data_IF_895771738005
#
_entry.id   IF_895771738005
#
_cell.length_a   1.000
_cell.length_b   1.000
_cell.length_c   1.000
_cell.angle_alpha   90.00
_cell.angle_beta   90.00
_cell.angle_gamma   90.00
#
_symmetry.space_group_name_H-M   'P 1'
#
loop_
_entity.id
_entity.type
_entity.pdbx_description
1 polymer ?
#
# COMPACT_ATOMS: atom_id res chain seq x y z
N UNK A 1 1.79 13.12 8.41
CA UNK A 1 3.29 12.30 8.81
C UNK A 1 3.40 11.84 7.36
N UNK A 2 4.60 12.62 6.61
CA UNK A 2 4.49 11.77 5.17
C UNK A 2 6.18 10.92 5.19
N UNK A 3 5.97 9.94 5.46
CA UNK A 3 7.30 9.23 5.29
C UNK A 3 7.77 9.21 3.55
N UNK A 4 8.94 10.18 3.06
CA UNK A 4 9.42 10.48 1.86
C UNK A 4 9.19 9.64 1.31
N UNK A 5 8.19 9.19 0.11
CA UNK A 5 8.37 8.39 -1.01
C UNK A 5 7.67 7.01 -0.63
N UNK A 6 6.85 6.58 0.30
CA UNK A 6 6.18 6.06 0.84
C UNK A 6 4.77 6.36 1.54
N UNK A 7 3.69 6.07 0.47
CA UNK A 7 2.37 6.59 0.91
C UNK A 7 2.13 5.71 2.28
N UNK A 8 1.32 6.75 3.36
CA UNK A 8 0.90 6.54 4.60
C UNK A 8 -0.54 7.41 4.95
N UNK A 9 -1.58 6.30 5.17
CA UNK A 9 -1.78 4.91 5.43
C UNK A 9 -1.95 4.11 4.52
N UNK A 10 -1.71 3.03 4.60
CA UNK A 10 -1.55 1.93 3.51
C UNK A 10 -3.04 1.32 3.36
N UNK A 11 -4.11 0.93 4.39
CA UNK A 11 -5.05 0.25 4.15
C UNK A 11 -6.39 0.80 5.60
N UNK A 12 -7.42 1.01 5.37
CA UNK A 12 -8.65 1.50 6.05
C UNK A 12 -8.96 0.57 6.49
N UNK A 13 -9.73 0.24 7.98
CA UNK A 13 -10.57 -0.75 9.02
C UNK A 13 -11.37 -0.09 9.62
N UNK A 14 -12.37 -1.04 9.83
CA UNK A 14 -13.56 -0.55 10.87
C UNK A 14 -12.69 -0.35 12.55
N UNK A 15 -13.27 0.91 12.69
CA UNK A 15 -12.72 1.24 14.37
C UNK A 15 -13.27 2.57 15.00
N UNK A 16 -14.62 2.66 14.57
CA UNK A 16 -15.51 2.98 15.32
C UNK A 16 -16.74 2.38 15.85
N UNK A 17 -17.05 3.02 17.27
CA UNK A 17 -18.26 2.13 18.22
C UNK A 17 -18.09 0.48 17.74
N UNK A 18 -16.71 0.12 17.88
CA UNK A 18 -15.96 -1.37 18.01
C UNK A 18 -16.73 -2.09 19.38
N UNK A 19 -17.86 -2.85 19.25
CA UNK A 19 -17.77 -3.53 20.49
C UNK A 19 -16.60 -4.82 20.43
N UNK A 20 -15.73 -4.84 21.75
CA UNK A 20 -14.45 -5.53 22.31
C UNK A 20 -14.71 -6.14 23.87
N UNK A 21 -14.20 -6.88 24.29
CA UNK A 21 -14.51 -7.58 25.66
C UNK A 21 -13.38 -6.56 26.35
N UNK A 22 -13.84 -6.63 27.44
CA UNK A 22 -13.43 -5.19 28.09
C UNK A 22 -13.01 -6.33 29.96
N UNK A 23 -11.64 -6.26 30.17
CA UNK A 23 -11.22 -6.95 31.86
C UNK A 23 -12.56 -6.01 32.51
N UNK A 24 -13.16 -7.19 33.16
CA UNK A 24 -14.62 -6.84 34.03
C UNK A 24 -13.74 -7.25 35.53
N UNK A 25 -12.93 -6.34 36.20
CA UNK A 25 -12.18 -6.24 37.82
C UNK A 25 -13.46 -6.05 38.92
N UNK A 26 -14.22 -6.92 39.01
CA UNK A 26 -15.02 -7.22 40.48
C UNK A 26 -16.16 -8.12 40.24
N UNK A 27 -17.11 -8.14 41.23
CA UNK A 27 -18.00 -9.14 41.69
C UNK A 27 -19.82 -8.65 41.16
N UNK A 28 -19.45 -7.15 40.65
CA UNK A 28 -20.69 -6.73 40.35
C UNK A 28 -20.91 -6.93 38.48
N UNK A 29 -21.46 -6.76 37.85
CA UNK A 29 -22.08 -7.17 36.39
C UNK A 29 -22.83 -6.38 35.69
N UNK A 30 -23.20 -5.21 36.99
CA UNK A 30 -24.05 -3.69 36.28
C UNK A 30 -23.20 -2.74 36.15
N UNK A 31 -22.03 -2.99 37.04
CA UNK A 31 -19.97 -1.71 36.54
C UNK A 31 -19.76 -2.36 35.96
N UNK A 32 -19.60 -3.15 35.63
CA UNK A 32 -17.95 -4.42 35.04
C UNK A 32 -18.31 -4.67 34.08
N UNK A 33 -19.19 -4.03 32.61
CA UNK A 33 -19.25 -5.01 31.84
C UNK A 33 -17.94 -5.69 31.27
N UNK A 34 -19.19 -6.89 30.95
CA UNK A 34 -17.70 -7.58 29.72
C UNK A 34 -17.65 -7.43 28.53
N UNK A 35 -17.70 -6.67 28.29
CA UNK A 35 -17.69 -5.85 26.99
C UNK A 35 -17.90 -4.33 26.86
N UNK A 36 -17.10 -3.67 25.98
CA UNK A 36 -17.25 -2.10 25.79
C UNK A 36 -16.89 -2.01 24.44
N UNK A 37 -17.62 -0.51 24.03
CA UNK A 37 -18.04 0.22 22.77
C UNK A 37 -16.85 1.08 22.71
N UNK A 38 -15.56 0.88 22.04
CA UNK A 38 -14.71 1.86 21.92
C UNK A 38 -14.56 2.29 20.19
N UNK A 39 -13.75 3.35 20.22
CA UNK A 39 -13.26 4.14 18.75
C UNK A 39 -11.88 4.44 19.17
N UNK A 40 -11.32 4.24 17.71
CA UNK A 40 -10.08 4.93 17.47
C UNK A 40 -9.22 3.74 16.70
N UNK A 41 -7.76 4.32 16.06
CA UNK A 41 -7.07 2.85 15.13
C UNK A 41 -6.76 2.13 16.23
N UNK A 42 -6.76 2.36 17.13
CA UNK A 42 -6.44 0.96 18.71
C UNK A 42 -7.30 -0.32 17.85
N UNK A 43 -8.70 0.38 17.44
CA UNK A 43 -9.58 -0.59 17.17
C UNK A 43 -9.67 -1.50 15.67
N UNK A 44 -9.51 -0.54 14.66
CA UNK A 44 -8.63 -0.72 13.57
C UNK A 44 -7.68 -1.60 13.28
N UNK A 45 -6.67 -1.87 14.34
CA UNK A 45 -5.74 -2.01 13.40
C UNK A 45 -5.68 -4.03 14.13
N UNK A 46 -6.42 -4.26 15.28
CA UNK A 46 -6.84 -5.73 15.40
C UNK A 46 -7.69 -6.42 14.15
N UNK A 47 -8.45 -5.97 13.81
CA UNK A 47 -9.15 -6.52 12.31
C UNK A 47 -8.55 -6.30 11.53
N UNK A 48 -7.69 -5.59 10.69
CA UNK A 48 -6.25 -5.91 9.65
C UNK A 48 -5.15 -6.65 9.67
N UNK A 49 -5.03 -7.02 11.69
CA UNK A 49 -4.17 -8.43 11.85
C UNK A 49 -4.80 -9.39 11.63
N UNK A 50 -6.10 -9.47 11.98
CA UNK A 50 -6.84 -10.40 12.20
C UNK A 50 -7.70 -11.06 10.28
N UNK A 51 -7.52 -10.03 9.59
CA UNK A 51 -7.78 -10.18 8.10
C UNK A 51 -6.62 -10.55 7.61
N UNK A 52 -5.52 -10.07 8.00
CA UNK A 52 -4.18 -10.58 7.90
C UNK A 52 -3.68 -12.21 7.96
N UNK A 53 -3.99 -12.77 9.40
CA UNK A 53 -4.34 -13.79 9.63
C UNK A 53 -5.09 -15.13 9.18
N UNK A 54 -6.02 -14.17 8.71
CA UNK A 54 -7.34 -15.16 7.93
C UNK A 54 -6.87 -15.34 6.53
N UNK A 55 -6.36 -14.39 6.05
CA UNK A 55 -5.44 -14.46 4.44
C UNK A 55 -4.54 -15.41 4.57
N UNK A 56 -4.26 -15.98 5.47
CA UNK A 56 -2.93 -17.31 5.59
C UNK A 56 -4.20 -18.55 6.20
N UNK A 57 -5.60 -18.53 5.94
CA UNK A 57 -6.10 -19.62 6.46
C UNK A 57 -7.78 -19.98 5.19
N UNK A 58 -7.86 -18.62 5.28
CA UNK A 58 -9.46 -18.65 3.88
C UNK A 58 -10.94 -19.33 4.07
N UNK A 59 -11.88 -18.18 4.11
CA UNK A 59 -13.31 -18.01 3.51
C UNK A 59 -14.06 -17.15 4.05
N UNK A 60 -15.41 -16.47 3.03
CA UNK A 60 -15.72 -15.32 2.80
C UNK A 60 -16.90 -14.26 3.61
N UNK A 61 -16.82 -12.82 3.72
CA UNK A 61 -17.97 -11.79 3.68
C UNK A 61 -17.57 -10.24 3.56
N UNK A 62 -18.74 -9.55 3.51
CA UNK A 62 -18.95 -8.46 2.75
C UNK A 62 -19.13 -6.92 4.39
N UNK A 63 -18.88 -5.45 3.57
CA UNK A 63 -19.73 -4.23 3.78
C UNK A 63 -18.63 -2.86 3.95
N UNK A 64 -19.17 -1.41 4.19
CA UNK A 64 -20.48 -0.98 3.52
C UNK A 64 -19.59 1.17 3.80
N UNK A 65 -20.50 1.90 2.96
CA UNK A 65 -20.38 2.98 3.40
C UNK A 65 -19.65 4.32 2.42
N UNK A 66 -20.13 5.25 2.32
CA UNK A 66 -19.88 5.90 0.81
C UNK A 66 -19.97 7.55 1.16
N UNK A 67 -18.27 8.24 1.50
CA UNK A 67 -18.12 9.40 1.67
C UNK A 67 -16.88 9.36 0.64
N UNK A 68 -16.16 10.62 0.17
CA UNK A 68 -15.00 10.51 -0.37
C UNK A 68 -14.49 11.57 0.30
N UNK A 69 -13.29 10.14 1.11
CA UNK A 69 -11.93 10.56 2.07
C UNK A 69 -11.12 10.67 1.33
N UNK A 70 -9.84 11.82 1.35
CA UNK A 70 -8.51 11.60 0.61
C UNK A 70 -7.35 10.49 0.55
N UNK A 71 -7.01 10.15 -0.03
CA UNK A 71 -5.79 9.34 -0.09
C UNK A 71 -4.91 9.07 1.29
N UNK A 72 -5.19 10.10 2.35
CA UNK A 72 -3.82 10.49 3.03
C UNK A 72 -4.83 9.98 4.46
N UNK A 73 -6.18 9.94 4.43
CA UNK A 73 -7.46 9.31 5.05
C UNK A 73 -7.22 7.50 5.21
N UNK A 74 -7.41 7.25 3.90
CA UNK A 74 -7.93 6.18 3.84
C UNK A 74 -6.50 4.86 3.22
N UNK A 75 -5.57 5.38 2.26
CA UNK A 75 -4.51 4.98 1.64
C UNK A 75 -5.06 3.98 0.21
N UNK A 76 -4.82 2.80 0.30
CA UNK A 76 -5.55 2.01 -0.64
C UNK A 76 -7.25 2.03 -0.36
N UNK A 77 -7.77 2.27 0.47
CA UNK A 77 -9.40 2.40 0.84
C UNK A 77 -9.54 1.19 1.81
N UNK A 78 -11.17 0.80 1.55
CA UNK A 78 -11.71 0.21 2.99
C UNK A 78 -10.93 -1.42 2.51
N UNK A 79 -10.80 -2.49 3.36
CA UNK A 79 -10.03 -3.57 3.35
C UNK A 79 -11.20 -4.61 2.93
N UNK A 80 -10.95 -5.90 1.97
CA UNK A 80 -11.95 -6.48 0.96
C UNK A 80 -11.21 -7.97 1.12
N UNK A 81 -11.71 -8.53 2.33
CA UNK A 81 -10.64 -9.53 2.58
C UNK A 81 -11.13 -11.24 1.31
N UNK A 82 -11.89 -11.06 0.80
CA UNK A 82 -12.38 -11.69 -0.44
C UNK A 82 -11.75 -11.70 -1.52
N UNK A 83 -11.42 -10.32 -1.86
CA UNK A 83 -10.75 -9.76 -3.42
C UNK A 83 -9.09 -9.92 -3.04
N UNK A 84 -8.94 -9.97 -1.61
CA UNK A 84 -6.74 -9.98 -1.43
C UNK A 84 -7.15 -11.32 -1.37
N UNK A 85 -7.99 -12.56 -0.97
CA UNK A 85 -7.55 -14.12 -0.92
C UNK A 85 -7.08 -14.35 -2.24
N UNK A 86 -7.70 -14.03 -3.62
CA UNK A 86 -7.64 -14.21 -4.77
C UNK A 86 -6.82 -12.56 -5.34
N UNK A 87 -5.96 -12.12 -5.56
CA UNK A 87 -5.73 -10.56 -6.00
C UNK A 87 -5.00 -10.65 -7.42
N UNK A 88 -5.15 -11.83 -7.97
CA UNK A 88 -4.11 -11.93 -9.07
C UNK A 88 -2.80 -11.21 -9.29
N UNK A 89 -2.52 -10.42 -8.86
CA UNK A 89 -1.31 -9.83 -8.96
C UNK A 89 -0.83 -9.61 -7.35
N UNK A 90 0.54 -9.84 -7.26
CA UNK A 90 1.35 -8.73 -5.87
C UNK A 90 2.68 -8.09 -5.94
N UNK A 91 2.87 -7.53 -5.37
CA UNK A 91 4.27 -7.04 -5.38
C UNK A 91 5.26 -7.18 -3.65
N UNK A 92 5.77 -8.78 -4.45
CA UNK A 92 6.51 -8.73 -3.41
C UNK A 92 7.66 -8.14 -3.39
N UNK A 93 8.62 -8.23 -1.81
CA UNK A 93 9.17 -7.52 -1.16
C UNK A 93 10.46 -8.19 -0.27
N UNK A 94 11.34 -8.34 -0.57
CA UNK A 94 12.32 -8.57 0.33
C UNK A 94 13.02 -8.13 1.60
N UNK A 95 13.30 -8.93 2.37
CA UNK A 95 14.04 -8.06 3.76
C UNK A 95 15.33 -7.19 3.24
N UNK A 96 15.91 -7.61 2.25
CA UNK A 96 17.27 -6.80 1.52
C UNK A 96 16.96 -5.70 1.08
N UNK A 97 15.52 -5.42 0.46
CA UNK A 97 14.99 -4.36 0.00
C UNK A 97 14.78 -3.41 0.86
N UNK A 98 14.74 -3.77 1.94
CA UNK A 98 13.90 -2.76 2.99
C UNK A 98 15.27 -2.14 3.57
N UNK A 99 16.11 -3.15 3.61
CA UNK A 99 17.81 -2.99 4.29
C UNK A 99 18.19 -1.88 2.95
N UNK A 100 18.05 -2.05 1.70
CA UNK A 100 18.39 -0.91 1.17
C UNK A 100 17.57 0.46 1.54
N UNK A 101 16.11 0.29 1.71
CA UNK A 101 15.73 1.55 1.91
C UNK A 101 16.18 1.95 3.33
N UNK A 102 16.41 1.75 4.08
CA UNK A 102 16.82 2.35 5.36
C UNK A 102 18.21 2.85 5.46
N UNK A 103 19.03 2.29 4.73
CA UNK A 103 20.12 2.66 4.24
C UNK A 103 20.17 3.67 3.47
N UNK A 104 19.08 4.10 2.76
CA UNK A 104 19.02 5.12 1.69
C UNK A 104 18.70 6.61 1.99
N UNK A 105 18.03 6.31 3.74
CA UNK A 105 17.46 7.76 4.58
C UNK A 105 18.44 7.50 5.38
N UNK A 106 19.82 7.71 5.08
CA UNK A 106 21.46 7.90 6.20
C UNK A 106 21.17 7.05 7.53
N UNK A 107 20.47 6.43 7.58
CA UNK A 107 20.62 5.36 8.90
C UNK A 107 21.94 5.31 9.13
N UNK A 108 22.62 4.82 9.87
CA UNK A 108 24.14 4.38 10.47
C UNK A 108 23.73 2.96 10.44
N UNK A 109 25.12 2.31 10.32
CA UNK A 109 25.26 0.80 10.69
C UNK A 109 24.74 0.14 12.21
N UNK A 110 25.00 1.28 12.87
CA UNK A 110 24.12 0.83 14.24
C UNK A 110 22.94 0.84 14.15
N UNK A 111 22.56 1.73 13.65
CA UNK A 111 21.01 2.14 13.36
C UNK A 111 20.16 1.20 13.20
N UNK A 112 20.68 0.91 11.84
CA UNK A 112 20.09 -0.35 10.82
C UNK A 112 20.19 -2.05 11.72
N UNK A 113 21.12 -1.56 12.79
CA UNK A 113 21.62 -3.29 13.33
C UNK A 113 20.57 -3.06 14.72
N UNK A 114 20.11 -2.46 15.12
CA UNK A 114 19.14 -2.19 16.20
C UNK A 114 17.48 -2.30 15.54
N UNK A 115 17.68 -1.97 14.35
CA UNK A 115 16.30 -2.32 13.41
C UNK A 115 16.15 -4.13 13.21
N UNK A 116 16.82 -4.29 12.60
CA UNK A 116 16.78 -5.63 12.02
C UNK A 116 18.15 -6.61 11.93
N UNK A 117 18.66 -6.55 13.36
CA UNK A 117 19.32 -7.36 14.42
C UNK A 117 20.80 -8.00 13.59
N UNK A 118 20.69 -7.32 12.12
CA UNK A 118 21.78 -7.71 11.55
C UNK A 118 22.92 -6.96 11.39
N UNK A 119 24.08 -7.81 11.24
CA UNK A 119 25.20 -6.92 10.95
C UNK A 119 25.20 -6.68 9.11
N UNK A 120 24.83 -4.95 8.93
CA UNK A 120 25.34 -4.50 7.55
C UNK A 120 26.14 -3.39 7.63
N UNK A 121 26.48 -3.24 6.37
CA UNK A 121 27.48 -2.00 5.75
C UNK A 121 26.76 -1.22 4.89
N UNK A 122 26.14 0.08 5.90
CA UNK A 122 25.24 0.95 4.40
C UNK A 122 26.10 1.12 3.11
N UNK A 123 27.27 0.86 3.41
CA UNK A 123 28.10 1.66 2.25
C UNK A 123 28.11 0.66 1.35
N UNK A 124 28.22 -0.71 1.13
CA UNK A 124 28.05 -1.57 0.38
C UNK A 124 26.77 -2.24 -0.30
N UNK A 125 25.85 -1.80 0.40
CA UNK A 125 24.46 -1.95 -0.07
C UNK A 125 24.04 -1.48 -0.86
N UNK A 126 23.26 -1.76 -2.07
CA UNK A 126 22.01 -1.25 -3.24
C UNK A 126 21.38 -0.08 -1.86
N UNK A 127 21.24 1.12 -2.37
CA UNK A 127 20.65 2.27 -1.78
C UNK A 127 18.86 1.96 -2.30
N UNK A 128 18.08 2.03 -2.10
CA UNK A 128 17.14 2.06 -2.70
C UNK A 128 15.78 3.11 -1.91
N UNK A 129 15.70 3.92 -3.17
CA UNK A 129 15.15 5.24 -2.55
C UNK A 129 13.54 5.20 -2.16
N UNK A 130 13.15 5.80 -0.85
CA UNK A 130 11.73 5.12 -0.62
C UNK A 130 10.12 5.13 -1.82
N UNK A 131 10.45 5.88 -2.91
CA UNK A 131 9.51 5.96 -4.04
C UNK A 131 9.62 4.84 -5.41
N UNK A 132 10.94 3.97 -4.57
CA UNK A 132 11.27 3.06 -6.05
C UNK A 132 11.05 1.15 -5.07
N UNK A 133 11.14 2.03 -4.30
CA UNK A 133 10.77 0.14 -2.91
C UNK A 133 9.60 -0.01 -3.87
N UNK A 134 9.41 -1.71 -4.01
CA UNK A 134 8.60 -2.39 -4.58
C UNK A 134 7.20 -2.33 -3.70
N UNK A 135 6.66 -1.56 -3.38
CA UNK A 135 5.65 -0.91 -2.99
C UNK A 135 3.93 -0.81 -3.35
N UNK A 136 2.62 -0.98 -2.82
CA UNK A 136 1.42 -1.05 -4.02
C UNK A 136 1.00 0.06 -3.86
N UNK A 137 1.73 0.69 -4.05
CA UNK A 137 1.47 2.59 -3.38
C UNK A 137 2.29 2.96 -4.64
N UNK A 138 2.33 4.61 -5.36
CA UNK A 138 3.22 4.86 -5.91
C UNK A 138 3.41 6.22 -4.91
N UNK A 139 4.34 6.63 -4.55
CA UNK A 139 4.14 8.19 -3.81
C UNK A 139 5.79 8.74 -4.74
N UNK A 140 5.48 9.88 -5.37
CA UNK A 140 6.55 10.68 -6.03
C UNK A 140 6.88 12.40 -5.53
N UNK A 141 7.40 12.33 -5.54
CA UNK A 141 8.25 14.23 -5.07
C UNK A 141 8.20 14.32 -6.69
N UNK A 142 7.52 15.44 -7.19
CA UNK A 142 7.73 15.81 -8.73
C UNK A 142 8.41 16.84 -8.81
N UNK A 143 9.53 17.12 -9.63
CA UNK A 143 10.27 17.84 -10.30
C UNK A 143 9.63 18.32 -11.71
N UNK A 144 10.22 17.55 -12.89
CA UNK A 144 9.96 17.95 -13.87
C UNK A 144 9.20 16.60 -14.38
N UNK A 145 9.98 15.75 -13.94
CA UNK A 145 9.72 14.14 -14.38
C UNK A 145 10.63 13.00 -13.13
N UNK A 146 9.78 11.66 -13.44
CA UNK A 146 10.08 10.65 -12.90
C UNK A 146 9.57 9.57 -12.96
N UNK A 147 10.50 8.64 -12.86
CA UNK A 147 10.19 7.57 -12.98
C UNK A 147 10.50 6.23 -12.03
N UNK A 148 9.03 5.59 -11.65
CA UNK A 148 9.24 4.67 -10.71
C UNK A 148 9.27 3.15 -11.38
N UNK A 149 9.93 1.97 -10.73
CA UNK A 149 9.97 0.69 -11.44
C UNK A 149 9.22 0.12 -10.00
N UNK A 150 8.08 -1.02 -10.66
CA UNK A 150 7.44 -1.77 -9.84
C UNK A 150 7.92 -3.39 -10.60
N UNK A 151 7.94 -4.72 -9.61
CA UNK A 151 7.77 -5.47 -9.85
C UNK A 151 6.70 -6.33 -9.46
N UNK A 152 5.37 -6.65 -10.05
CA UNK A 152 4.43 -7.75 -9.87
C UNK A 152 4.68 -9.56 -10.12
N UNK A 153 3.97 -9.99 -9.08
CA UNK A 153 4.16 -11.59 -9.32
C UNK A 153 2.56 -11.94 -9.80
N UNK A 154 2.31 -12.48 -10.38
CA UNK A 154 1.01 -13.48 -10.90
C UNK A 154 1.19 -14.53 -10.10
N UNK A 155 0.29 -14.60 -9.02
CA UNK A 155 -0.54 -15.25 -7.90
C UNK A 155 -1.87 -15.86 -8.38
N UNK A 156 -2.44 -15.16 -9.33
CA UNK A 156 -3.82 -15.76 -10.16
C UNK A 156 -3.86 -16.86 -10.95
N UNK A 157 -4.47 -16.96 -12.04
CA UNK A 157 -3.92 -17.89 -13.05
C UNK A 157 -3.21 -17.97 -14.21
N UNK A 158 -2.51 -19.01 -14.20
CA UNK A 158 -1.50 -19.01 -15.61
C UNK A 158 -2.00 -18.53 -16.80
N UNK A 159 -1.61 -18.20 -17.86
CA UNK A 159 -2.11 -17.61 -18.91
C UNK A 159 -2.93 -16.48 -18.70
N UNK A 160 -2.49 -15.69 -18.21
CA UNK A 160 -3.16 -14.54 -17.58
C UNK A 160 -2.86 -13.14 -18.36
N UNK A 161 -3.69 -12.32 -19.36
CA UNK A 161 -3.00 -10.83 -19.37
C UNK A 161 -3.69 -9.92 -18.26
N UNK A 162 -3.02 -8.57 -18.04
CA UNK A 162 -3.19 -7.44 -17.73
C UNK A 162 -3.33 -6.37 -18.56
N UNK A 163 -4.09 -5.03 -18.51
CA UNK A 163 -4.10 -4.00 -19.34
C UNK A 163 -3.86 -3.05 -18.05
N UNK A 164 -3.62 -1.95 -18.32
CA UNK A 164 -3.49 -0.75 -17.06
C UNK A 164 -4.08 0.21 -17.81
N UNK A 165 -4.95 0.43 -16.76
CA UNK A 165 -5.93 1.63 -16.81
C UNK A 165 -5.31 2.92 -15.99
N UNK A 166 -5.48 3.90 -16.37
CA UNK A 166 -5.07 5.26 -15.07
C UNK A 166 -5.87 6.00 -14.88
N UNK A 167 -6.22 6.77 -13.58
CA UNK A 167 -7.07 7.69 -13.23
C UNK A 167 -5.65 8.69 -13.11
N UNK A 168 -5.13 9.95 -14.15
CA UNK A 168 -3.95 10.47 -13.59
C UNK A 168 -4.31 11.61 -12.63
N UNK A 169 -3.28 11.97 -11.41
CA UNK A 169 -3.23 12.88 -10.96
C UNK A 169 -3.71 14.12 -11.48
N UNK A 170 -4.13 15.31 -11.24
CA UNK A 170 -4.33 16.46 -11.54
C UNK A 170 -3.07 17.38 -11.61
N UNK A 171 -3.08 17.91 -13.14
CA UNK A 171 -1.70 18.30 -13.48
C UNK A 171 -0.24 17.70 -13.56
N UNK A 172 -0.69 16.15 -13.98
CA UNK A 172 0.10 15.23 -13.81
C UNK A 172 -0.05 14.17 -15.04
N UNK A 173 0.87 14.54 -16.24
CA UNK A 173 0.77 12.97 -17.34
C UNK A 173 1.60 11.79 -16.31
N UNK A 174 0.84 10.28 -16.59
CA UNK A 174 1.43 9.62 -16.39
C UNK A 174 1.40 8.49 -17.63
N UNK A 175 3.02 7.66 -17.67
CA UNK A 175 2.66 6.96 -18.46
C UNK A 175 3.67 5.55 -18.08
N UNK A 176 2.54 4.60 -18.59
CA UNK A 176 3.59 3.28 -18.26
C UNK A 176 3.76 2.22 -19.17
N UNK A 177 4.82 1.45 -18.80
CA UNK A 177 5.12 0.74 -19.81
C UNK A 177 6.02 -0.59 -18.82
N UNK A 178 5.72 -1.36 -20.07
CA UNK A 178 4.78 -1.95 -20.99
C UNK A 178 2.91 -1.52 -20.39
N UNK A 179 2.46 -1.42 -21.75
CA UNK A 179 0.59 -0.84 -21.18
C UNK A 179 0.17 -2.14 -20.64
N UNK A 180 0.72 -3.65 -21.21
CA UNK A 180 -0.13 -4.67 -20.97
C UNK A 180 0.89 -5.91 -20.11
N UNK A 181 0.63 -6.65 -19.28
CA UNK A 181 1.51 -7.46 -18.61
C UNK A 181 1.06 -8.85 -19.24
N UNK A 182 1.64 -9.86 -19.63
CA UNK A 182 1.66 -11.13 -19.77
C UNK A 182 1.93 -11.95 -18.94
N UNK A 183 1.02 -13.48 -18.35
CA UNK A 183 2.08 -14.08 -17.31
C UNK A 183 1.21 -15.41 -18.51
N UNK A 184 2.44 -16.32 -18.97
CA UNK A 184 2.04 -17.64 -18.83
C UNK A 184 1.61 -18.71 -17.88
N UNK A 185 2.70 -18.53 -16.50
CA UNK A 185 2.72 -19.25 -15.48
C UNK A 185 2.19 -18.57 -14.16
N UNK A 186 1.69 -19.48 -13.13
CA UNK A 186 1.84 -18.60 -11.55
C UNK A 186 3.23 -19.01 -11.21
N UNK A 187 3.20 -17.60 -10.73
CA UNK A 187 4.77 -16.87 -9.86
C UNK A 187 5.49 -16.62 -10.97
N UNK A 188 5.01 -15.93 -11.83
CA UNK A 188 5.90 -15.46 -12.72
C UNK A 188 6.10 -14.09 -12.31
N UNK A 189 6.93 -13.63 -12.51
CA UNK A 189 7.61 -11.95 -12.28
C UNK A 189 7.47 -10.97 -13.11
N UNK A 190 6.76 -10.09 -13.57
CA UNK A 190 7.19 -8.74 -14.29
C UNK A 190 7.19 -7.79 -13.61
N UNK A 191 7.94 -6.92 -14.77
CA UNK A 191 8.38 -5.44 -14.37
C UNK A 191 7.69 -4.48 -15.61
N UNK A 192 7.13 -3.02 -14.69
CA UNK A 192 6.93 -2.10 -15.72
C UNK A 192 7.47 -1.07 -15.08
N UNK A 193 7.55 0.10 -15.46
CA UNK A 193 7.96 1.44 -14.96
C UNK A 193 6.39 2.46 -15.49
N UNK A 194 6.75 3.58 -14.18
CA UNK A 194 5.89 4.16 -14.46
C UNK A 194 6.48 5.84 -14.19
N UNK A 195 6.02 6.52 -15.61
CA UNK A 195 6.82 7.35 -15.40
C UNK A 195 5.64 8.92 -15.25
N UNK A 196 6.05 9.64 -14.11
CA UNK A 196 5.20 10.51 -13.83
C UNK A 196 6.04 12.14 -14.51
N UNK A 197 5.02 13.06 -15.49
CA UNK A 197 5.26 14.33 -15.91
C UNK A 197 4.64 15.32 -15.78
N UNK A 198 5.27 16.62 -15.31
CA UNK A 198 4.20 17.61 -14.81
C UNK A 198 3.79 18.39 -15.86
N UNK A 199 2.67 18.35 -15.97
CA UNK A 199 2.01 19.27 -17.24
C UNK A 199 1.88 21.39 -16.51
N UNK A 200 2.08 21.52 -17.58
CA UNK A 200 2.09 23.33 -17.44
C UNK A 200 0.80 23.70 -17.26
N UNK A 201 -0.04 22.78 -17.36
CA UNK A 201 -1.89 22.72 -16.84
C UNK A 201 -1.43 23.62 -15.20
N UNK A 202 -2.19 25.06 -15.56
CA UNK A 202 -2.14 25.35 -14.27
C UNK A 202 -1.58 25.64 -12.66
N UNK A 203 -1.14 26.53 -12.53
CA UNK A 203 -0.65 27.88 -11.26
C UNK A 203 -1.88 26.75 -10.40
N UNK A 204 -1.81 25.65 -10.17
CA UNK A 204 -2.49 24.77 -9.05
C UNK A 204 -1.33 25.15 -8.03
N UNK A 205 -2.17 25.95 -6.14
CA UNK A 205 -1.38 26.44 -4.90
C UNK A 205 -1.32 24.88 -4.39
N UNK A 206 -1.92 23.89 -5.11
CA UNK A 206 -2.13 22.49 -4.03
C UNK A 206 -0.50 21.78 -4.19
N UNK A 207 -0.24 21.68 -2.97
CA UNK A 207 0.99 21.27 -2.67
C UNK A 207 0.90 19.35 -2.76
N UNK A 208 -0.20 18.87 -3.30
CA UNK A 208 -0.17 17.13 -3.57
C UNK A 208 -1.56 17.25 -4.91
N UNK A 209 -1.17 16.38 -5.23
CA UNK A 209 -2.14 15.58 -6.37
C UNK A 209 -2.33 13.86 -6.08
N UNK A 210 -3.72 13.49 -6.53
CA UNK A 210 -3.82 11.96 -6.31
C UNK A 210 -4.17 11.37 -7.31
N UNK A 211 -4.03 10.08 -7.56
CA UNK A 211 -4.88 9.62 -8.77
C UNK A 211 -4.74 8.16 -8.43
N UNK A 212 -5.07 7.03 -9.48
CA UNK A 212 -4.84 5.38 -9.02
C UNK A 212 -4.36 4.30 -10.44
N UNK A 213 -3.93 3.90 -10.10
CA UNK A 213 -3.04 2.59 -11.56
C UNK A 213 -4.08 1.76 -11.14
N UNK A 214 -3.92 1.55 -12.32
CA UNK A 214 -5.38 -0.38 -12.08
C UNK A 214 -4.78 -1.24 -13.04
N UNK A 215 -3.60 -2.23 -12.83
CA UNK A 215 -3.89 -3.64 -13.90
C UNK A 215 -5.43 -4.44 -13.73
N UNK A 216 -6.27 -4.28 -15.07
CA UNK A 216 -7.28 -4.86 -14.75
C UNK A 216 -6.94 -6.45 -15.84
N UNK A 217 -7.83 -7.77 -15.64
CA UNK A 217 -8.20 -8.73 -16.47
C UNK A 217 -9.30 -9.11 -16.43
N UNK A 218 -9.58 -10.35 -16.76
CA UNK A 218 -11.22 -10.53 -17.05
C UNK A 218 -11.84 -10.89 -15.52
N UNK A 219 -10.92 -11.11 -14.68
CA UNK A 219 -11.01 -11.85 -13.22
C UNK A 219 -10.93 -10.72 -12.19
N UNK A 220 -9.29 -10.42 -12.69
CA UNK A 220 -9.06 -9.21 -11.43
C UNK A 220 -8.72 -8.10 -11.62
N UNK A 221 -8.80 -6.89 -10.90
CA UNK A 221 -8.44 -5.54 -11.00
C UNK A 221 -7.62 -5.35 -9.60
N UNK A 222 -6.54 -5.50 -10.43
CA UNK A 222 -5.25 -4.37 -8.80
C UNK A 222 -5.30 -3.36 -9.00
N UNK A 223 -5.46 -2.47 -7.63
CA UNK A 223 -5.67 -1.03 -7.76
C UNK A 223 -4.35 -0.52 -7.00
N UNK A 224 -3.65 0.39 -7.36
CA UNK A 224 -2.45 1.23 -6.90
C UNK A 224 -2.87 2.44 -6.60
N UNK A 225 -2.78 3.27 -5.43
CA UNK A 225 -2.98 4.28 -5.60
C UNK A 225 -2.07 5.41 -5.65
N UNK A 226 -1.80 6.40 -6.17
CA UNK A 226 -0.96 7.82 -6.79
C UNK A 226 -1.22 8.84 -6.06
N UNK A 227 -0.09 8.82 -5.37
CA UNK A 227 0.43 10.20 -4.74
C UNK A 227 1.50 11.16 -4.86
N UNK A 228 1.47 12.82 -5.13
CA UNK A 228 2.31 13.50 -5.96
C UNK A 228 2.22 13.92 -5.12
N UNK A 229 3.67 14.65 -4.34
CA UNK A 229 3.92 15.55 -3.95
C UNK A 229 4.87 16.66 -4.91
N UNK A 230 4.24 18.16 -5.65
CA UNK A 230 5.18 18.80 -5.78
C UNK A 230 6.06 19.58 -5.14
N UNK A 231 7.24 19.90 -5.35
CA UNK A 231 8.35 20.34 -5.17
C UNK A 231 8.78 21.41 -5.46
#
# INVERSE_FOLDING_TARGET
MVCRGILKPDIMGPGVSILAAWPSRGTNKMKNPRFNIESGTSMSCPHLSGIAALLKHSHPTCDQDDQPADLFAIGAGHVNPLKADDPGLIYDIHPAEYIGYLCSLGYTNKQVWIITRMSIKCKTQRKIPGGQLNYPSLSVTLGRSQTLIRTVTNVGQGNSSYYVKITPPIGVRVAVKPSELHFTKVGQNAKYAVTFIRTNETRLHQQFAQGYLLWVSAKHSVRSPISVQFG
#
